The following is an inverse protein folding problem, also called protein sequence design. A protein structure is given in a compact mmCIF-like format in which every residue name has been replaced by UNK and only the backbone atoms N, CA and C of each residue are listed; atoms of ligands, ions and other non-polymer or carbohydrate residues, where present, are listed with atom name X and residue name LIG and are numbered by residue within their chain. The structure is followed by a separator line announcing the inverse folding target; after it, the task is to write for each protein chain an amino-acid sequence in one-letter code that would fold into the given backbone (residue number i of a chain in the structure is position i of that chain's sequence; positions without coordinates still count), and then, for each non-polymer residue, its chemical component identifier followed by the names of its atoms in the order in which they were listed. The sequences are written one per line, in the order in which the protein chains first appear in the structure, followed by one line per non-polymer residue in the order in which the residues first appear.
data_IF_966211539617
#
_entry.id   IF_966211539617
#
_cell.length_a   1.000
_cell.length_b   1.000
_cell.length_c   1.000
_cell.angle_alpha   90.00
_cell.angle_beta   90.00
_cell.angle_gamma   90.00
#
_symmetry.space_group_name_H-M   'P 1'
#
loop_
_entity.id
_entity.type
_entity.pdbx_description
1 polymer ?
#
# COMPACT_ATOMS: atom_id res chain seq x y z
N UNK A 1 -32.83 -7.97 13.70
CA UNK A 1 -34.49 -7.23 15.04
C UNK A 1 -33.88 -6.09 14.97
N UNK A 2 -34.27 -5.26 15.67
CA UNK A 2 -33.20 -3.86 16.04
C UNK A 2 -32.24 -3.50 16.70
N UNK A 3 -31.38 -3.67 16.64
CA UNK A 3 -30.11 -2.89 17.22
C UNK A 3 -30.18 -1.54 17.86
N UNK A 4 -31.19 -1.17 18.53
CA UNK A 4 -31.33 0.31 18.98
C UNK A 4 -30.15 0.54 19.96
N UNK A 5 -29.38 1.46 19.74
CA UNK A 5 -28.14 1.65 21.44
C UNK A 5 -29.49 2.38 21.76
N UNK A 6 -29.94 2.24 23.00
CA UNK A 6 -30.66 2.73 23.75
C UNK A 6 -29.64 3.98 25.17
N UNK A 7 -30.30 5.09 24.40
CA UNK A 7 -29.34 6.09 25.10
C UNK A 7 -30.41 6.17 26.27
N UNK A 8 -30.07 6.23 27.67
CA UNK A 8 -30.51 6.61 28.66
C UNK A 8 -29.48 7.86 28.99
N UNK A 9 -30.61 9.05 29.89
CA UNK A 9 -29.25 10.19 30.08
C UNK A 9 -28.65 9.81 31.24
N UNK A 10 -27.03 9.55 30.93
CA UNK A 10 -26.22 9.88 31.21
C UNK A 10 -25.54 8.20 31.74
N UNK A 11 -26.04 7.29 31.28
CA UNK A 11 -25.45 5.72 30.76
C UNK A 11 -25.93 5.19 29.54
N UNK A 12 -24.41 5.14 29.19
CA UNK A 12 -23.97 4.54 27.70
C UNK A 12 -23.90 2.93 28.08
N UNK A 13 -24.78 2.03 27.94
CA UNK A 13 -24.54 0.54 27.50
C UNK A 13 -23.69 -0.01 26.53
N UNK A 14 -22.77 -0.80 26.98
CA UNK A 14 -21.74 -0.71 25.39
C UNK A 14 -21.95 -2.58 25.53
N UNK A 15 -22.95 -3.02 24.90
CA UNK A 15 -23.42 -4.93 24.82
C UNK A 15 -22.50 -5.56 24.30
N UNK A 16 -21.11 -5.13 23.30
CA UNK A 16 -19.72 -5.68 22.48
C UNK A 16 -18.86 -5.31 22.98
N UNK A 17 -17.48 -5.71 23.34
CA UNK A 17 -16.11 -4.97 23.32
C UNK A 17 -16.14 -4.02 22.18
N UNK A 18 -16.24 -5.00 20.95
CA UNK A 18 -15.85 -4.25 19.80
C UNK A 18 -16.84 -2.64 19.53
N UNK A 19 -17.83 -2.11 20.01
CA UNK A 19 -18.72 -1.28 20.46
C UNK A 19 -17.56 -0.10 21.07
N UNK A 20 -16.65 -0.52 21.92
CA UNK A 20 -15.87 0.64 22.94
C UNK A 20 -15.44 1.73 22.67
N UNK A 21 -14.68 1.24 20.60
CA UNK A 21 -14.30 1.98 20.60
C UNK A 21 -14.88 3.54 19.59
N UNK A 22 -15.86 3.06 19.02
CA UNK A 22 -16.77 3.52 18.31
C UNK A 22 -17.19 4.58 19.40
N UNK A 23 -18.07 3.70 20.43
CA UNK A 23 -18.66 4.35 21.57
C UNK A 23 -18.13 5.88 22.00
N UNK A 24 -16.38 5.31 22.16
CA UNK A 24 -15.79 6.30 23.03
C UNK A 24 -15.56 7.51 21.67
N UNK A 25 -15.54 7.25 20.77
CA UNK A 25 -15.34 8.24 19.83
C UNK A 25 -16.29 8.89 19.48
N UNK A 26 -17.54 8.67 19.23
CA UNK A 26 -18.97 9.56 19.66
C UNK A 26 -19.03 10.55 21.16
N UNK A 27 -18.33 10.14 22.03
CA UNK A 27 -18.65 10.33 23.07
C UNK A 27 -17.46 12.23 23.06
N UNK A 28 -16.47 11.29 22.25
CA UNK A 28 -14.95 12.86 22.34
C UNK A 28 -15.47 13.65 21.58
N UNK A 29 -16.19 13.23 20.16
CA UNK A 29 -16.96 14.09 19.31
C UNK A 29 -17.89 15.32 19.50
N UNK A 30 -18.66 14.58 20.54
CA UNK A 30 -19.36 15.16 21.40
C UNK A 30 -19.11 16.10 22.27
N UNK A 31 -17.82 15.50 22.88
CA UNK A 31 -17.43 16.56 23.87
C UNK A 31 -16.22 17.70 23.38
N UNK A 32 -15.78 17.80 22.04
CA UNK A 32 -14.72 18.05 21.41
C UNK A 32 -15.15 19.03 20.15
N UNK A 33 -16.59 18.37 19.65
CA UNK A 33 -16.73 19.15 18.53
C UNK A 33 -15.87 18.68 17.69
N UNK A 34 -15.62 20.18 16.09
CA UNK A 34 -14.67 19.75 15.28
C UNK A 34 -13.00 19.68 15.60
N UNK A 35 -13.07 19.75 16.73
CA UNK A 35 -11.69 19.91 17.11
C UNK A 35 -10.80 18.63 17.14
N UNK A 36 -11.54 17.35 17.09
CA UNK A 36 -11.10 16.18 16.75
C UNK A 36 -11.49 15.71 15.55
N UNK A 37 -10.24 15.26 14.82
CA UNK A 37 -10.61 14.12 13.85
C UNK A 37 -9.81 12.78 13.90
N UNK A 38 -11.29 12.11 14.03
CA UNK A 38 -11.11 10.57 13.99
C UNK A 38 -10.26 9.49 12.84
N UNK A 39 -9.23 9.28 12.75
CA UNK A 39 -8.67 8.20 11.63
C UNK A 39 -9.28 7.15 11.83
N UNK A 40 -9.99 6.29 11.25
CA UNK A 40 -9.49 4.57 11.15
C UNK A 40 -8.99 4.20 10.50
N UNK A 41 -8.16 3.26 10.73
CA UNK A 41 -7.06 2.42 10.13
C UNK A 41 -7.28 0.85 9.75
N UNK A 42 -6.49 0.63 8.87
CA UNK A 42 -7.03 -0.55 8.67
C UNK A 42 -5.56 -1.31 8.01
N UNK A 43 -4.89 -2.22 8.49
CA UNK A 43 -3.63 -3.42 8.45
C UNK A 43 -3.79 -4.59 9.03
N UNK A 44 -2.69 -5.15 9.04
CA UNK A 44 -2.66 -6.54 9.59
C UNK A 44 -1.98 -6.33 10.73
N UNK A 45 -2.51 -7.27 11.28
CA UNK A 45 -1.72 -7.04 13.37
C UNK A 45 -0.37 -6.79 13.06
N UNK A 46 0.67 -7.26 12.56
CA UNK A 46 2.11 -7.64 12.34
C UNK A 46 2.29 -6.26 12.37
N UNK A 47 1.85 -4.92 11.37
CA UNK A 47 2.07 -3.57 10.96
C UNK A 47 1.56 -2.99 12.35
N UNK A 48 0.29 -3.29 12.81
CA UNK A 48 -0.67 -2.39 13.51
C UNK A 48 -0.08 -2.05 14.94
N UNK A 49 0.49 -3.42 15.03
CA UNK A 49 1.94 -3.71 16.78
C UNK A 49 2.49 -2.92 16.31
N UNK A 50 3.65 -3.04 15.10
CA UNK A 50 4.73 -1.90 14.80
C UNK A 50 4.14 -0.79 15.47
N UNK A 51 3.35 -0.45 14.68
CA UNK A 51 2.74 1.33 14.99
C UNK A 51 2.69 1.46 17.09
N UNK A 52 1.69 0.64 16.82
CA UNK A 52 1.25 0.65 18.66
C UNK A 52 2.85 0.83 19.35
N UNK A 53 3.76 0.04 19.20
CA UNK A 53 4.40 -0.26 19.38
C UNK A 53 5.63 1.27 20.12
N UNK A 54 5.26 2.09 19.07
CA UNK A 54 5.79 3.20 18.47
C UNK A 54 5.19 4.63 19.06
N UNK A 55 4.03 3.95 19.73
CA UNK A 55 2.90 5.09 20.08
C UNK A 55 1.81 5.89 18.70
N UNK A 56 2.25 5.37 17.99
CA UNK A 56 1.48 6.12 16.67
C UNK A 56 0.33 6.28 16.22
N UNK A 57 -0.92 5.71 17.33
CA UNK A 57 -2.05 5.14 16.73
C UNK A 57 -2.62 5.56 18.49
N UNK A 58 -2.77 6.79 18.95
CA UNK A 58 -3.30 7.52 20.00
C UNK A 58 -5.29 6.72 20.22
N UNK A 59 -5.92 6.37 20.91
CA UNK A 59 -7.00 6.50 21.08
C UNK A 59 -7.59 7.54 21.57
N UNK A 60 -6.69 8.00 22.63
CA UNK A 60 -7.29 9.55 22.79
C UNK A 60 -6.34 10.54 22.08
N UNK A 61 -7.18 11.80 22.10
CA UNK A 61 -7.32 13.09 21.16
C UNK A 61 -5.93 13.04 21.47
N UNK A 62 -4.62 13.45 20.89
CA UNK A 62 -3.72 14.15 20.94
C UNK A 62 -3.72 15.59 20.94
N UNK A 63 -2.93 16.36 20.90
CA UNK A 63 -2.59 17.82 21.24
C UNK A 63 -3.16 18.27 19.93
N UNK A 64 -2.71 17.61 18.72
CA UNK A 64 -3.49 18.50 17.97
C UNK A 64 -4.93 18.19 16.91
N UNK A 65 -5.38 17.44 18.05
CA UNK A 65 -7.21 16.73 17.81
C UNK A 65 -6.96 15.34 16.97
N UNK A 66 -5.96 14.67 16.93
CA UNK A 66 -5.91 13.82 16.27
C UNK A 66 -6.02 12.17 17.21
N UNK A 67 -7.05 11.45 16.70
CA UNK A 67 -7.34 10.71 17.66
C UNK A 67 -7.26 8.86 16.68
N UNK A 68 -7.61 7.64 16.27
CA UNK A 68 -6.88 6.86 15.47
C UNK A 68 -7.82 5.21 16.37
N UNK A 69 -8.32 4.95 15.56
CA UNK A 69 -9.21 3.48 16.05
C UNK A 69 -8.99 2.23 14.12
N UNK A 70 -9.20 1.44 14.81
CA UNK A 70 -8.54 -0.15 14.23
C UNK A 70 -10.00 0.24 13.79
N UNK A 71 -10.54 -0.19 12.06
CA UNK A 71 -11.72 -0.42 11.49
C UNK A 71 -11.43 -2.18 11.10
N UNK A 72 -12.30 -3.01 11.98
CA UNK A 72 -12.66 -4.41 11.75
C UNK A 72 -13.27 -4.64 10.37
N UNK A 73 -12.59 -5.27 9.19
CA UNK A 73 -13.20 -5.38 7.79
C UNK A 73 -14.20 -7.04 8.08
N UNK A 74 -14.43 -7.49 9.11
CA UNK A 74 -14.83 -8.74 9.38
C UNK A 74 -16.24 -8.28 10.29
N UNK A 75 -16.65 -6.69 10.14
CA UNK A 75 -17.39 -6.18 10.89
C UNK A 75 -18.14 -5.52 10.44
N UNK A 76 -19.54 -5.22 10.71
CA UNK A 76 -19.97 -3.94 9.31
C UNK A 76 -19.22 -2.66 9.34
N UNK A 77 -19.33 -2.02 7.87
CA UNK A 77 -18.65 -1.13 8.02
C UNK A 77 -19.28 0.23 8.57
N UNK A 78 -20.69 -0.12 8.09
CA UNK A 78 -21.15 1.52 8.30
C UNK A 78 -21.10 1.91 9.78
N UNK A 79 -21.03 1.08 11.20
CA UNK A 79 -21.28 1.85 12.06
C UNK A 79 -20.36 2.08 12.71
N UNK A 80 -19.06 1.76 12.30
CA UNK A 80 -17.56 2.04 12.52
C UNK A 80 -17.12 3.12 11.33
N UNK A 81 -17.71 3.33 9.96
CA UNK A 81 -17.02 4.47 9.38
C UNK A 81 -18.05 5.59 9.72
N UNK A 82 -19.03 6.10 10.09
CA UNK A 82 -19.75 7.03 10.47
C UNK A 82 -19.42 7.80 12.22
N UNK A 83 -18.31 7.14 12.66
CA UNK A 83 -17.53 8.19 13.16
C UNK A 83 -15.91 8.72 13.16
N UNK A 84 -15.48 8.20 11.65
CA UNK A 84 -14.51 8.17 10.83
C UNK A 84 -14.26 9.10 10.04
N UNK A 85 -13.58 10.47 9.82
CA UNK A 85 -13.35 10.99 8.74
C UNK A 85 -13.01 11.26 7.96
N UNK A 86 -11.60 10.25 7.97
CA UNK A 86 -10.37 9.66 7.52
C UNK A 86 -10.16 8.29 7.91
N UNK A 87 -10.10 7.84 6.36
CA UNK A 87 -9.29 6.12 6.26
C UNK A 87 -7.82 6.32 6.00
N UNK A 88 -6.92 5.39 7.22
CA UNK A 88 -5.76 5.35 6.70
C UNK A 88 -5.77 3.91 6.25
N UNK A 89 -4.89 3.25 5.06
CA UNK A 89 -4.97 1.98 5.19
C UNK A 89 -3.54 1.46 4.29
N UNK A 90 -3.25 -0.17 4.81
CA UNK A 90 -2.47 -0.62 3.90
C UNK A 90 -3.47 -1.51 2.87
N UNK A 91 -3.74 -1.55 2.03
CA UNK A 91 -4.81 -2.37 1.30
C UNK A 91 -4.13 -3.90 0.60
N UNK A 92 -2.55 -3.11 0.32
CA UNK A 92 -1.53 -4.30 -0.41
C UNK A 92 -1.43 -5.09 0.62
N UNK A 93 -1.56 -5.71 2.07
CA UNK A 93 -2.14 -6.15 3.41
C UNK A 93 -2.88 -7.45 3.06
N UNK A 94 -4.17 -6.97 2.35
CA UNK A 94 -5.27 -7.63 2.12
C UNK A 94 -5.43 -7.83 0.79
N UNK A 95 -4.41 -8.29 -0.18
CA UNK A 95 -4.57 -8.41 -1.73
C UNK A 95 -4.30 -10.26 -1.63
N UNK A 96 -5.90 -10.48 -2.64
CA UNK A 96 -5.79 -11.88 -1.65
C UNK A 96 -5.53 -12.91 -3.00
N UNK A 97 -5.31 -12.53 -4.20
CA UNK A 97 -4.63 -12.89 -5.24
C UNK A 97 -4.08 -11.61 -6.48
N UNK A 98 -3.14 -12.23 -7.58
CA UNK A 98 -2.79 -10.98 -8.25
C UNK A 98 -2.43 -12.12 -9.51
N UNK A 99 -3.67 -12.18 -10.67
CA UNK A 99 -3.57 -13.18 -11.58
C UNK A 99 -2.01 -12.64 -12.54
N UNK A 100 -1.41 -13.99 -12.84
CA UNK A 100 -0.10 -14.11 -13.69
C UNK A 100 0.05 -13.79 -15.15
N UNK A 101 -1.44 -14.51 -15.30
CA UNK A 101 -0.89 -14.79 -16.42
C UNK A 101 -1.58 -13.43 -17.78
N UNK A 102 -2.17 -12.76 -17.46
CA UNK A 102 -2.53 -10.77 -18.03
C UNK A 102 -0.90 -10.22 -18.46
N UNK A 103 -0.89 -10.16 -19.65
CA UNK A 103 0.05 -9.94 -20.68
C UNK A 103 0.19 -8.80 -20.77
N UNK A 104 -0.72 -7.83 -20.39
CA UNK A 104 -1.11 -6.69 -20.37
C UNK A 104 -0.75 -5.41 -19.34
N UNK A 105 -1.03 -5.80 -18.05
CA UNK A 105 -1.02 -4.85 -16.71
C UNK A 105 -1.11 -5.74 -15.73
N UNK A 106 -0.85 -6.07 -14.74
CA UNK A 106 -0.85 -6.13 -13.39
C UNK A 106 -2.40 -5.73 -12.98
N UNK A 107 -2.29 -4.45 -13.47
CA UNK A 107 -3.73 -3.47 -12.89
C UNK A 107 -5.07 -4.50 -12.39
N UNK A 108 -5.56 -5.07 -14.01
CA UNK A 108 -6.69 -5.89 -14.27
C UNK A 108 -6.45 -7.52 -13.58
N UNK A 109 -5.63 -7.76 -12.94
CA UNK A 109 -4.97 -9.27 -12.02
C UNK A 109 -5.31 -9.12 -10.62
N UNK A 110 -5.45 -7.87 -10.23
CA UNK A 110 -4.92 -7.46 -8.34
C UNK A 110 -6.57 -8.20 -7.84
N UNK A 111 -6.81 -8.71 -6.99
CA UNK A 111 -8.17 -8.89 -6.20
C UNK A 111 -8.01 -8.84 -4.89
N UNK A 112 -8.35 -7.54 -4.17
CA UNK A 112 -8.43 -7.80 -3.03
C UNK A 112 -9.10 -8.16 -1.57
N UNK A 113 -9.39 -8.44 -0.89
CA UNK A 113 -10.18 -8.92 0.19
C UNK A 113 -11.70 -8.03 0.31
N UNK A 114 -12.29 -9.10 0.45
CA UNK A 114 -14.14 -8.40 -0.07
C UNK A 114 -14.05 -7.09 1.18
N UNK A 115 -13.43 -7.07 2.35
CA UNK A 115 -13.53 -6.18 3.33
C UNK A 115 -13.04 -5.34 2.64
N UNK A 116 -11.96 -4.98 2.38
CA UNK A 116 -11.26 -3.48 1.09
C UNK A 116 -11.85 -3.20 0.44
N UNK A 117 -12.81 -4.49 -0.61
CA UNK A 117 -13.48 -3.93 -1.53
C UNK A 117 -14.99 -3.16 -1.12
N UNK A 118 -15.59 -3.71 -0.07
CA UNK A 118 -16.71 -3.29 0.62
C UNK A 118 -15.99 -1.63 1.24
N UNK A 119 -15.42 -1.65 1.61
CA UNK A 119 -14.63 -0.20 1.99
C UNK A 119 -14.70 0.45 1.24
N UNK A 120 -13.60 0.49 -0.14
CA UNK A 120 -13.58 1.33 -1.34
C UNK A 120 -15.17 1.81 -1.43
N UNK A 121 -16.40 0.88 -2.08
CA UNK A 121 -17.71 1.21 -2.54
C UNK A 121 -18.16 2.13 -1.71
N UNK A 122 -17.64 2.19 -0.28
CA UNK A 122 -18.46 3.51 1.04
C UNK A 122 -17.78 4.70 0.66
N UNK A 123 -16.35 4.57 0.62
CA UNK A 123 -16.01 5.76 0.34
C UNK A 123 -16.12 6.49 -0.56
N UNK A 124 -16.48 5.84 -1.58
CA UNK A 124 -16.96 6.25 -2.82
C UNK A 124 -18.09 6.97 -3.00
N UNK A 125 -19.37 6.25 -2.09
CA UNK A 125 -20.61 6.84 -2.23
C UNK A 125 -20.53 8.10 -1.23
N UNK A 126 -19.77 8.15 -0.27
CA UNK A 126 -19.98 8.65 1.14
C UNK A 126 -18.78 10.20 0.82
N UNK A 127 -18.01 9.89 -0.52
CA UNK A 127 -17.12 11.48 -0.48
C UNK A 127 -16.13 11.48 0.97
N UNK A 128 -15.77 10.03 1.33
CA UNK A 128 -14.68 10.10 2.40
C UNK A 128 -13.34 9.78 2.01
N UNK A 129 -12.54 10.67 2.98
CA UNK A 129 -11.12 10.27 2.35
C UNK A 129 -10.94 9.23 2.45
N UNK A 130 -9.77 8.51 1.44
CA UNK A 130 -9.05 7.57 1.83
C UNK A 130 -7.61 7.77 1.92
N UNK A 131 -6.52 7.11 2.51
CA UNK A 131 -5.19 7.21 2.04
C UNK A 131 -4.47 6.02 2.42
N UNK A 132 -3.87 5.50 1.38
CA UNK A 132 -3.94 6.37 -0.19
C UNK A 132 -5.12 5.78 -1.25
N UNK A 133 -5.82 6.43 -1.97
CA UNK A 133 -6.98 5.68 -2.95
C UNK A 133 -6.37 4.46 -3.57
N UNK A 134 -6.99 3.37 -3.53
CA UNK A 134 -6.35 1.85 -3.99
C UNK A 134 -6.33 2.22 -4.98
N UNK A 135 -6.91 2.69 -6.03
CA UNK A 135 -6.47 2.91 -7.69
C UNK A 135 -4.84 3.62 -7.71
N UNK A 136 -4.34 4.56 -6.95
CA UNK A 136 -2.81 4.89 -6.96
C UNK A 136 -2.21 4.18 -6.28
N UNK A 137 -2.59 3.07 -5.29
CA UNK A 137 -1.74 1.56 -5.04
C UNK A 137 -1.32 0.55 -5.47
N UNK A 138 -2.45 0.43 -6.98
CA UNK A 138 -2.84 -0.78 -8.00
C UNK A 138 -1.29 -0.55 -9.01
N UNK A 139 -0.88 0.32 -9.76
CA UNK A 139 0.20 0.74 -10.29
C UNK A 139 1.89 0.40 -9.43
N UNK A 140 1.59 0.76 -8.34
CA UNK A 140 2.77 0.59 -6.77
C UNK A 140 3.08 -1.03 -7.00
N UNK A 141 2.44 -1.91 -7.63
CA UNK A 141 2.10 -3.57 -7.81
C UNK A 141 3.34 -3.78 -8.18
N UNK A 142 3.62 -3.14 -9.62
CA UNK A 142 3.95 -3.36 -10.90
C UNK A 142 5.39 -2.81 -10.61
N UNK A 143 6.55 -3.20 -10.76
CA UNK A 143 7.56 -2.25 -10.28
C UNK A 143 7.92 -1.82 -11.42
N UNK A 144 7.71 -2.23 -13.27
CA UNK A 144 7.61 -1.76 -14.45
C UNK A 144 6.78 -0.56 -14.54
N UNK A 145 5.48 -0.45 -14.31
CA UNK A 145 4.80 0.47 -14.16
C UNK A 145 5.05 1.70 -13.18
N UNK A 146 5.96 1.41 -12.20
CA UNK A 146 6.64 1.72 -10.67
C UNK A 146 7.64 3.23 -11.44
N UNK A 147 8.34 2.04 -12.29
CA UNK A 147 9.45 2.83 -13.20
C UNK A 147 8.72 4.28 -14.18
N UNK A 148 7.65 3.65 -14.85
CA UNK A 148 6.71 4.40 -15.85
C UNK A 148 6.54 5.79 -15.04
N UNK A 149 6.36 5.74 -13.87
CA UNK A 149 5.39 6.99 -13.09
C UNK A 149 6.67 7.24 -12.82
N UNK A 150 7.99 6.77 -12.20
CA UNK A 150 9.08 7.64 -11.61
C UNK A 150 10.11 8.17 -12.81
N UNK A 151 9.89 7.72 -14.11
CA UNK A 151 10.18 8.69 -15.11
C UNK A 151 9.51 9.96 -15.71
N UNK A 152 8.39 9.78 -15.55
CA UNK A 152 7.48 10.78 -15.32
C UNK A 152 7.58 12.42 -14.55
N UNK A 153 8.05 11.66 -13.22
CA UNK A 153 8.69 12.55 -12.05
C UNK A 153 10.23 13.55 -12.40
N UNK A 154 10.87 13.35 -13.31
CA UNK A 154 11.68 14.14 -13.74
C UNK A 154 11.42 15.81 -14.96
N UNK A 155 10.16 15.49 -14.94
CA UNK A 155 9.16 16.40 -15.51
C UNK A 155 9.51 17.57 -14.01
N UNK A 156 8.92 17.35 -12.79
CA UNK A 156 8.50 18.43 -11.56
C UNK A 156 10.11 18.46 -11.20
N UNK A 157 11.47 18.65 -12.13
CA UNK A 157 12.63 18.42 -11.41
C UNK A 157 12.83 20.16 -11.30
N UNK A 158 12.68 21.01 -10.64
CA UNK A 158 13.81 22.22 -10.23
C UNK A 158 14.75 21.99 -10.15
N UNK A 159 16.10 22.80 -11.21
CA UNK A 159 17.28 22.52 -11.02
C UNK A 159 17.37 23.61 -9.79
N UNK A 160 17.07 24.22 -8.74
CA UNK A 160 17.07 24.74 -7.46
C UNK A 160 16.95 23.83 -6.08
N UNK A 161 16.62 22.78 -6.36
CA UNK A 161 15.60 21.79 -5.47
C UNK A 161 16.64 20.57 -5.88
N UNK A 162 16.57 19.29 -5.02
CA UNK A 162 16.57 17.99 -5.29
C UNK A 162 16.67 17.57 -6.43
N UNK A 163 16.97 16.96 -7.28
CA UNK A 163 16.78 16.09 -8.28
C UNK A 163 16.70 14.74 -8.53
N UNK A 164 15.15 14.30 -9.27
CA UNK A 164 14.79 12.97 -9.06
C UNK A 164 15.59 12.51 -10.33
N UNK A 165 16.03 11.77 -10.56
CA UNK A 165 16.32 10.61 -11.04
C UNK A 165 16.24 9.22 -11.10
N UNK A 166 15.40 8.16 -12.02
CA UNK A 166 15.08 7.29 -12.21
C UNK A 166 16.41 6.33 -12.50
N UNK A 167 16.59 5.55 -12.05
CA UNK A 167 17.35 4.57 -12.19
C UNK A 167 17.01 4.23 -13.85
N UNK A 168 18.28 3.49 -14.57
CA UNK A 168 17.81 2.97 -15.63
C UNK A 168 16.96 1.47 -15.69
N UNK A 169 16.17 1.11 -15.82
CA UNK A 169 15.89 -0.32 -15.77
C UNK A 169 15.39 -1.63 -17.31
N UNK A 170 15.08 -2.65 -16.89
CA UNK A 170 14.65 -3.60 -18.38
C UNK A 170 13.53 -4.25 -17.92
N UNK A 171 13.12 -4.63 -18.61
CA UNK A 171 11.55 -5.78 -17.77
C UNK A 171 11.74 -7.22 -18.66
N UNK A 172 12.21 -8.09 -18.39
CA UNK A 172 12.67 -9.31 -18.97
C UNK A 172 10.99 -10.22 -18.37
N UNK A 173 10.81 -11.28 -19.82
CA UNK A 173 9.89 -12.33 -19.66
C UNK A 173 10.51 -13.63 -19.58
N UNK A 174 11.90 -13.51 -20.17
CA UNK A 174 12.77 -14.48 -19.27
C UNK A 174 14.11 -15.04 -19.62
N UNK A 175 15.38 -15.37 -19.01
CA UNK A 175 16.75 -15.07 -18.55
C UNK A 175 17.57 -15.80 -19.83
N UNK A 176 16.86 -16.36 -20.78
CA UNK A 176 17.13 -17.10 -21.90
C UNK A 176 16.81 -16.27 -23.11
N UNK A 177 16.83 -15.07 -22.95
CA UNK A 177 15.92 -14.55 -23.80
C UNK A 177 17.60 -13.88 -25.36
N UNK A 178 17.37 -14.30 -26.20
CA UNK A 178 18.52 -14.25 -27.02
C UNK A 178 19.49 -12.86 -27.35
N UNK A 179 18.70 -11.79 -27.49
CA UNK A 179 18.86 -10.48 -27.68
C UNK A 179 19.29 -10.07 -25.98
N UNK A 180 19.11 -10.85 -24.94
CA UNK A 180 19.62 -9.90 -23.80
C UNK A 180 20.46 -9.05 -23.99
N UNK A 181 21.78 -9.02 -23.94
CA UNK A 181 22.69 -8.21 -24.19
C UNK A 181 22.33 -7.52 -25.11
N UNK A 182 22.08 -7.62 -25.94
CA UNK A 182 21.59 -6.18 -26.77
C UNK A 182 20.44 -4.89 -25.66
N UNK A 183 19.55 -5.79 -25.09
CA UNK A 183 18.59 -5.07 -24.36
C UNK A 183 19.14 -4.53 -23.31
N UNK A 184 19.89 -5.23 -22.69
CA UNK A 184 20.89 -4.48 -21.45
C UNK A 184 21.39 -3.62 -22.11
N UNK A 185 22.19 -3.36 -23.35
CA UNK A 185 22.82 -2.36 -23.57
C UNK A 185 22.35 -1.02 -24.37
N UNK A 186 20.87 -1.40 -24.86
CA UNK A 186 20.16 -0.52 -25.39
C UNK A 186 19.15 0.68 -24.11
N UNK A 187 18.73 -0.55 -22.85
CA UNK A 187 18.63 0.13 -21.72
C UNK A 187 19.48 0.99 -21.18
N UNK A 188 20.89 0.93 -21.54
CA UNK A 188 22.10 1.59 -20.59
C UNK A 188 22.31 1.08 -19.37
N UNK A 189 21.88 -0.59 -18.83
CA UNK A 189 22.40 -0.60 -17.61
C UNK A 189 23.62 -1.51 -17.69
N UNK A 190 24.23 -1.18 -16.74
CA UNK A 190 25.63 -1.65 -16.46
C UNK A 190 25.21 -2.74 -15.05
N UNK A 191 26.46 -3.81 -15.14
CA UNK A 191 26.47 -4.42 -14.02
C UNK A 191 27.71 -3.76 -13.05
N UNK A 192 27.26 -4.14 -11.94
CA UNK A 192 26.36 -5.28 -11.15
C UNK A 192 24.78 -4.65 -11.43
N UNK A 193 23.86 -5.53 -11.52
CA UNK A 193 22.30 -5.41 -11.92
C UNK A 193 22.18 -5.86 -10.88
N UNK A 194 20.80 -5.97 -10.10
CA UNK A 194 19.59 -5.91 -9.19
C UNK A 194 18.54 -6.47 -9.96
N UNK A 195 18.20 -7.79 -9.79
CA UNK A 195 16.67 -8.53 -10.57
C UNK A 195 15.91 -8.83 -9.52
N UNK A 196 14.48 -8.40 -9.67
CA UNK A 196 13.10 -8.20 -8.87
C UNK A 196 12.14 -8.56 -9.58
N UNK A 197 11.10 -9.77 -9.01
CA UNK A 197 10.22 -10.02 -9.97
C UNK A 197 9.23 -8.75 -10.23
N UNK A 198 8.76 -9.24 -11.38
CA UNK A 198 7.69 -7.62 -11.80
C UNK A 198 6.93 -7.45 -10.93
N UNK A 199 6.25 -8.48 -10.25
CA UNK A 199 5.26 -8.14 -9.01
C UNK A 199 5.94 -7.55 -7.67
N UNK A 200 5.26 -6.33 -7.15
CA UNK A 200 6.45 -5.75 -5.81
C UNK A 200 6.03 -6.25 -4.67
N UNK A 201 5.05 -6.66 -4.56
CA UNK A 201 4.13 -6.99 -3.09
C UNK A 201 3.07 -7.90 -3.57
N UNK A 202 2.61 -8.71 -2.44
CA UNK A 202 0.95 -9.00 -2.37
C UNK A 202 1.40 -10.18 -2.78
N UNK A 203 2.41 -10.70 -3.17
CA UNK A 203 2.81 -12.56 -3.28
C UNK A 203 3.69 -12.93 -2.82
N UNK A 204 4.12 -14.20 -2.15
CA UNK A 204 5.49 -15.08 -1.33
C UNK A 204 6.67 -14.64 -2.17
N UNK A 205 6.51 -14.32 -3.71
CA UNK A 205 8.03 -14.65 -3.97
C UNK A 205 8.10 -13.40 -4.86
N UNK A 206 7.54 -12.01 -4.54
CA UNK A 206 7.84 -11.03 -4.88
C UNK A 206 9.12 -10.30 -4.30
N UNK A 207 9.95 -10.84 -3.24
CA UNK A 207 10.78 -10.35 -2.41
C UNK A 207 11.77 -11.09 -2.92
N UNK A 208 11.72 -12.67 -3.88
CA UNK A 208 12.80 -12.92 -4.55
C UNK A 208 13.70 -12.09 -5.26
N UNK A 209 15.01 -12.01 -4.75
CA UNK A 209 15.95 -11.28 -6.06
C UNK A 209 17.03 -11.47 -5.78
N UNK A 210 18.12 -11.06 -7.13
CA UNK A 210 19.23 -11.62 -7.33
C UNK A 210 19.91 -10.22 -7.94
N UNK A 211 21.42 -10.56 -7.10
CA UNK A 211 22.27 -9.33 -7.87
C UNK A 211 23.15 -10.09 -8.98
N UNK A 212 23.32 -9.47 -10.20
CA UNK A 212 24.24 -10.15 -11.19
C UNK A 212 24.95 -9.22 -11.59
N UNK A 213 26.69 -9.59 -11.57
CA UNK A 213 27.81 -9.59 -11.84
C UNK A 213 28.36 -9.74 -13.47
N UNK A 214 28.22 -10.37 -13.69
CA UNK A 214 28.37 -10.66 -15.22
C UNK A 214 27.26 -11.23 -16.25
N UNK A 215 27.05 -11.53 -17.59
CA UNK A 215 26.12 -12.21 -18.18
C UNK A 215 26.00 -13.56 -18.14
N UNK A 216 26.62 -14.63 -17.54
CA UNK A 216 26.85 -15.89 -16.88
C UNK A 216 25.86 -15.63 -15.64
N UNK A 217 25.56 -14.76 -14.98
CA UNK A 217 24.61 -15.23 -13.51
C UNK A 217 23.01 -14.88 -13.73
N UNK A 218 22.71 -14.75 -14.97
CA UNK A 218 21.38 -14.94 -15.13
C UNK A 218 21.13 -16.52 -15.23
N UNK A 219 21.91 -17.74 -15.36
CA UNK A 219 21.39 -18.75 -15.58
C UNK A 219 21.09 -19.75 -14.56
N UNK A 220 19.90 -20.12 -14.52
CA UNK A 220 19.16 -20.70 -13.49
C UNK A 220 18.73 -19.61 -12.24
N UNK A 221 18.75 -18.57 -12.45
CA UNK A 221 17.84 -17.61 -11.31
C UNK A 221 16.61 -18.10 -10.89
N UNK A 222 16.34 -18.03 -9.38
CA UNK A 222 15.49 -18.52 -8.67
C UNK A 222 14.53 -17.30 -8.97
N UNK A 223 14.74 -16.15 -9.58
CA UNK A 223 14.24 -15.08 -9.07
C UNK A 223 12.66 -15.45 -10.12
N UNK A 224 11.47 -15.07 -9.58
CA UNK A 224 9.81 -15.31 -10.88
C UNK A 224 10.59 -14.17 -11.81
N UNK A 225 9.44 -14.83 -12.37
CA UNK A 225 9.44 -14.07 -14.42
C UNK A 225 7.98 -14.09 -14.49
N UNK A 226 7.68 -12.93 -15.06
CA UNK A 226 8.79 -11.67 -15.41
C UNK A 226 9.56 -10.94 -14.84
N UNK A 227 10.62 -10.32 -14.86
CA UNK A 227 11.49 -9.45 -13.87
C UNK A 227 11.79 -8.42 -14.60
N UNK A 228 12.56 -7.69 -13.14
CA UNK A 228 12.68 -5.99 -13.60
C UNK A 228 13.86 -5.88 -13.11
N UNK A 229 14.97 -5.76 -14.25
CA UNK A 229 16.75 -5.29 -13.65
C UNK A 229 16.47 -4.21 -13.52
N UNK A 230 17.43 -3.37 -12.40
CA UNK A 230 17.76 -1.73 -12.30
C UNK A 230 19.41 -2.09 -11.99
N UNK A 231 19.99 -0.77 -12.00
CA UNK A 231 21.32 -0.36 -11.63
C UNK A 231 21.25 -0.36 -10.17
N UNK A 232 22.33 -1.31 -9.60
CA UNK A 232 22.50 -1.46 -8.57
C UNK A 232 23.18 -0.17 -8.09
N UNK A 233 22.34 1.43 -7.03
CA UNK A 233 22.69 2.51 -6.80
C UNK A 233 23.79 1.88 -5.48
N UNK A 234 25.35 2.34 -5.99
CA UNK A 234 26.45 1.99 -5.04
C UNK A 234 27.59 1.79 -5.44
N UNK A 235 27.36 1.73 -7.19
CA UNK A 235 28.49 1.33 -8.23
C UNK A 235 29.01 2.97 -9.11
N UNK A 236 28.41 4.10 -8.61
CA UNK A 236 28.67 5.04 -8.79
C UNK A 236 30.11 5.39 -8.36
N UNK A 237 31.20 5.51 -9.17
CA UNK A 237 32.63 6.78 -8.77
C UNK A 237 32.26 7.94 -8.64
N UNK A 238 32.84 8.64 -8.02
CA UNK A 238 32.52 9.85 -7.91
C UNK A 238 33.34 10.63 -8.38
#
# INVERSE_FOLDING_TARGET
SRNAVSIMPGVTTINKLQDLLIILCRLNKMALGDSIVVVGYVMKWTREKDFLKRGAFPILPTSNGLTFISINLDLLLIPQLQVVDLVLHKATDEIFSIDKDQSLSISEGVRFSDGIQQLQRYMEDMHYFMIDPVENIIPLLDRAATQIILQNLVEINDPRHCRIRTPNYLKISSFNEPDLAEKLDQAQLLLPAIVKPQISCGVSDAHIMAVIFKKEDFVDLPVPLPAVLQIQAGTGDH
#
